data_IF_092321869715
#
_entry.id   IF_092321869715
#
_cell.length_a   1.000
_cell.length_b   1.000
_cell.length_c   1.000
_cell.angle_alpha   90.00
_cell.angle_beta   90.00
_cell.angle_gamma   90.00
#
_symmetry.space_group_name_H-M   'P 1'
#
loop_
_entity.id
_entity.type
_entity.pdbx_description
1 polymer ?
#
# COMPACT_ATOMS: atom_id res chain seq x y z
N UNK A 1 23.52 -10.83 5.86
CA UNK A 1 22.62 -10.39 4.73
C UNK A 1 23.09 -10.01 3.47
N UNK A 2 23.51 -8.41 4.33
CA UNK A 2 24.56 -7.23 3.66
C UNK A 2 25.32 -7.61 4.09
N UNK A 3 26.83 -8.61 3.94
CA UNK A 3 27.79 -8.29 4.61
C UNK A 3 28.63 -7.65 3.76
N UNK A 4 28.38 -7.60 2.19
CA UNK A 4 29.05 -7.30 1.35
C UNK A 4 28.56 -5.48 0.51
N UNK A 5 27.08 -5.07 1.54
CA UNK A 5 26.67 -4.03 1.18
C UNK A 5 27.20 -2.86 1.64
N UNK A 6 27.12 -1.74 0.58
CA UNK A 6 27.21 -0.20 1.14
C UNK A 6 26.62 0.22 2.64
N UNK A 7 27.29 0.98 3.44
CA UNK A 7 26.92 1.22 4.92
C UNK A 7 27.68 2.37 5.40
N UNK A 8 26.81 3.37 5.49
CA UNK A 8 27.31 4.21 6.13
C UNK A 8 27.01 5.31 7.47
N UNK A 9 27.52 5.70 8.11
CA UNK A 9 27.23 6.31 9.60
C UNK A 9 26.01 7.11 9.68
N UNK A 10 25.23 7.09 10.35
CA UNK A 10 23.93 8.28 10.46
C UNK A 10 24.53 9.67 10.59
N UNK A 11 23.96 10.87 10.37
CA UNK A 11 23.79 12.00 10.78
C UNK A 11 24.40 12.07 12.32
N UNK A 12 23.97 11.40 12.93
CA UNK A 12 24.48 11.50 14.11
C UNK A 12 25.39 10.88 14.99
N UNK A 13 26.10 10.19 14.28
CA UNK A 13 27.47 9.04 14.40
C UNK A 13 27.33 7.88 14.95
N UNK A 14 25.77 7.86 15.88
CA UNK A 14 25.12 7.04 16.89
C UNK A 14 24.79 5.93 15.79
N UNK A 15 24.39 5.48 14.79
CA UNK A 15 23.63 4.90 13.97
C UNK A 15 24.37 4.36 12.46
N UNK A 16 23.80 3.15 12.17
CA UNK A 16 24.36 3.15 10.46
C UNK A 16 23.31 2.52 9.60
N UNK A 17 23.42 2.95 8.28
CA UNK A 17 22.32 3.15 7.29
C UNK A 17 23.22 1.97 6.34
N UNK A 18 22.11 1.28 5.93
CA UNK A 18 22.62 0.21 4.31
C UNK A 18 21.23 0.83 3.38
N UNK A 19 22.19 0.72 1.91
CA UNK A 19 21.08 1.23 1.32
C UNK A 19 20.43 -0.51 0.25
N UNK A 20 19.68 -0.62 -0.08
CA UNK A 20 19.23 -1.62 -1.27
C UNK A 20 18.42 -1.00 -2.12
N UNK A 21 18.26 -1.77 -3.13
CA UNK A 21 17.24 -1.35 -4.21
C UNK A 21 15.96 -1.98 -3.80
N UNK A 22 14.73 -1.27 -4.04
CA UNK A 22 13.45 -1.92 -4.31
C UNK A 22 12.94 -2.21 -5.25
N UNK A 23 12.33 -3.41 -5.83
CA UNK A 23 11.59 -2.99 -7.10
C UNK A 23 10.75 -2.05 -7.27
N UNK A 24 10.59 -1.53 -7.97
CA UNK A 24 9.57 -0.28 -8.94
C UNK A 24 8.06 -0.79 -8.11
N UNK A 25 7.72 -1.79 -8.58
CA UNK A 25 6.11 -2.10 -8.11
C UNK A 25 6.10 -3.01 -6.69
N UNK A 26 7.13 -3.01 -6.01
CA UNK A 26 7.46 -3.81 -4.40
C UNK A 26 6.25 -2.71 -3.87
N UNK A 27 4.99 -3.43 -3.17
CA UNK A 27 4.17 -2.72 -1.94
C UNK A 27 4.31 -3.40 -0.61
N UNK A 28 5.33 -2.35 0.41
CA UNK A 28 5.38 -2.48 1.88
C UNK A 28 3.85 -2.53 2.59
N UNK A 29 3.66 -4.37 2.91
CA UNK A 29 2.61 -4.28 3.93
C UNK A 29 3.26 -4.14 5.40
N UNK A 30 2.57 -3.20 5.74
CA UNK A 30 2.38 -2.90 6.99
C UNK A 30 1.90 -3.57 8.27
N UNK A 31 1.24 -4.61 7.80
CA UNK A 31 0.14 -5.32 8.77
C UNK A 31 1.03 -6.46 8.87
N UNK A 32 1.93 -6.99 8.38
CA UNK A 32 3.10 -7.97 8.04
C UNK A 32 4.29 -7.44 8.83
N UNK A 33 4.91 -6.44 8.52
CA UNK A 33 5.85 -5.98 8.99
C UNK A 33 6.12 -4.59 9.52
N UNK A 34 7.07 -4.28 10.31
CA UNK A 34 7.11 -2.81 11.50
C UNK A 34 8.15 -2.09 10.01
N UNK A 35 7.55 -0.71 10.10
CA UNK A 35 8.17 0.18 9.58
C UNK A 35 9.56 0.32 11.17
N UNK A 36 9.21 0.50 12.08
CA UNK A 36 9.88 0.83 13.18
C UNK A 36 9.99 -0.42 14.07
N UNK A 37 10.99 -1.77 14.38
CA UNK A 37 10.87 -2.28 15.14
C UNK A 37 11.96 -2.52 16.20
N UNK A 38 11.74 -1.23 17.01
CA UNK A 38 11.94 -0.95 17.92
C UNK A 38 13.09 -2.45 19.17
N UNK A 39 12.67 -3.69 19.15
CA UNK A 39 13.10 -4.72 19.46
C UNK A 39 14.51 -4.79 18.81
N UNK A 40 14.71 -4.55 18.20
CA UNK A 40 15.64 -4.87 17.24
C UNK A 40 16.52 -3.45 16.78
N UNK A 41 16.18 -2.35 17.49
CA UNK A 41 16.90 -0.84 16.99
C UNK A 41 16.91 -1.18 15.25
N UNK A 42 15.89 -1.13 14.41
CA UNK A 42 15.89 -1.41 13.34
C UNK A 42 14.29 -0.48 12.86
N UNK A 43 15.01 0.24 12.31
CA UNK A 43 13.73 1.33 10.98
C UNK A 43 13.87 1.25 9.41
N UNK A 44 13.18 1.33 8.57
CA UNK A 44 13.08 0.62 7.18
C UNK A 44 12.54 1.79 6.59
N UNK A 45 12.91 2.50 5.46
CA UNK A 45 12.95 3.29 5.01
C UNK A 45 12.21 3.22 3.47
N UNK A 46 10.55 2.52 3.23
CA UNK A 46 10.45 1.98 2.05
C UNK A 46 9.75 3.02 1.38
N UNK A 47 10.02 3.24 -0.15
CA UNK A 47 8.93 4.30 -1.05
C UNK A 47 7.37 3.95 -1.07
N UNK A 48 6.27 4.59 -0.76
CA UNK A 48 5.38 4.45 -1.03
C UNK A 48 4.77 4.20 0.79
N UNK A 49 5.41 3.59 1.60
CA UNK A 49 5.34 3.05 2.71
C UNK A 49 5.66 4.74 3.86
N UNK A 50 6.68 5.34 3.57
CA UNK A 50 7.06 6.25 4.38
C UNK A 50 6.98 7.37 3.94
N UNK A 51 6.68 8.56 4.72
CA UNK A 51 7.06 9.80 4.24
C UNK A 51 7.99 10.52 4.26
N UNK A 52 8.88 10.10 4.72
CA UNK A 52 10.07 10.36 5.62
C UNK A 52 11.46 10.52 4.49
N UNK A 53 12.55 11.15 4.07
CA UNK A 53 13.59 11.06 3.60
C UNK A 53 14.90 10.77 4.54
N UNK A 54 15.52 10.04 3.92
CA UNK A 54 16.75 9.40 4.43
C UNK A 54 18.08 10.41 3.96
N UNK A 55 18.38 10.99 5.10
CA UNK A 55 19.89 12.08 4.27
C UNK A 55 21.01 10.90 4.23
N UNK A 56 21.80 10.97 3.20
CA UNK A 56 22.85 10.51 2.84
C UNK A 56 24.19 11.37 3.54
N UNK A 57 25.55 10.35 4.20
CA UNK A 57 26.34 11.17 4.77
C UNK A 57 27.52 11.61 3.97
N UNK A 58 27.60 10.45 3.03
CA UNK A 58 28.82 9.65 2.54
C UNK A 58 29.95 9.55 3.64
N UNK A 59 29.71 9.92 5.01
CA UNK A 59 30.38 8.90 6.12
C UNK A 59 30.29 7.34 6.21
N UNK A 60 31.21 6.85 5.11
CA UNK A 60 31.15 5.57 4.97
C UNK A 60 31.99 4.71 5.86
N UNK A 61 30.88 3.60 6.75
CA UNK A 61 31.35 2.84 7.19
C UNK A 61 32.06 1.50 7.07
N UNK A 62 31.80 1.13 5.75
CA UNK A 62 31.81 -0.18 4.65
C UNK A 62 31.53 0.29 3.62
N UNK A 63 32.51 -0.08 2.74
CA UNK A 63 32.50 0.21 1.06
C UNK A 63 31.74 -1.41 0.70
N UNK A 64 30.80 -0.76 -0.29
CA UNK A 64 30.56 -2.24 -1.18
C UNK A 64 29.18 -2.03 -2.53
N UNK A 65 28.69 -2.64 -2.69
CA UNK A 65 27.60 -2.07 -3.46
C UNK A 65 26.29 -1.91 -2.56
N UNK A 66 25.06 -1.64 -3.36
CA UNK A 66 23.73 -1.44 -3.18
C UNK A 66 23.32 -2.36 -3.96
N UNK A 67 22.66 -3.74 -2.68
CA UNK A 67 22.07 -4.79 -3.27
C UNK A 67 20.38 -4.51 -3.75
N UNK A 68 20.80 -4.96 -5.55
CA UNK A 68 19.70 -5.14 -6.45
C UNK A 68 18.89 -6.89 -6.03
N UNK A 69 18.70 -6.98 -5.04
CA UNK A 69 17.80 -8.44 -5.23
C UNK A 69 17.29 -8.26 -3.84
N UNK A 70 16.21 -8.81 -5.26
CA UNK A 70 14.51 -8.81 -4.04
C UNK A 70 14.16 -9.99 -3.39
N UNK A 71 15.47 -11.47 -3.52
CA UNK A 71 15.56 -11.99 -2.40
C UNK A 71 16.07 -11.76 -1.13
N UNK A 72 17.21 -11.08 -1.44
CA UNK A 72 17.93 -10.78 0.03
C UNK A 72 17.57 -9.71 0.93
N UNK A 73 16.56 -9.04 0.14
CA UNK A 73 16.06 -7.43 1.18
C UNK A 73 14.43 -8.57 1.51
N UNK A 74 13.57 -9.65 0.83
CA UNK A 74 12.57 -10.41 1.65
C UNK A 74 13.57 -10.94 2.73
N UNK A 75 14.20 -11.74 2.71
CA UNK A 75 14.91 -12.34 3.88
C UNK A 75 15.07 -11.33 4.82
N UNK A 76 15.85 -10.18 4.72
CA UNK A 76 15.66 -9.31 5.89
C UNK A 76 14.57 -8.66 6.57
N UNK A 77 13.65 -8.50 5.55
CA UNK A 77 12.25 -7.85 5.88
C UNK A 77 12.13 -9.23 6.89
N UNK A 78 11.73 -10.37 6.53
CA UNK A 78 11.31 -11.72 7.20
C UNK A 78 11.78 -11.83 8.66
N UNK A 79 13.23 -11.69 8.23
CA UNK A 79 14.06 -12.12 9.69
C UNK A 79 14.00 -10.69 10.59
N UNK A 80 13.85 -9.98 10.48
CA UNK A 80 14.06 -8.77 11.02
C UNK A 80 12.92 -7.68 11.15
N UNK A 81 11.77 -7.59 10.68
CA UNK A 81 11.17 -6.51 10.36
C UNK A 81 9.64 -7.48 10.78
N UNK A 82 9.52 -8.44 10.54
CA UNK A 82 7.91 -9.58 10.30
C UNK A 82 7.43 -9.25 11.85
N UNK A 83 6.47 -8.82 12.06
CA UNK A 83 5.27 -8.92 13.59
C UNK A 83 5.48 -10.14 14.30
N UNK A 84 5.42 -10.05 14.98
CA UNK A 84 5.36 -12.03 15.74
C UNK A 84 4.27 -12.17 15.92
N UNK A 85 2.75 -11.21 15.42
CA UNK A 85 1.55 -11.99 15.67
C UNK A 85 0.94 -10.62 14.66
N UNK A 86 0.51 -11.69 13.38
CA UNK A 86 -0.22 -10.66 12.54
C UNK A 86 -1.64 -9.68 13.56
N UNK A 87 -1.35 -8.51 13.24
CA UNK A 87 -2.50 -7.46 13.84
C UNK A 87 -3.90 -8.02 13.36
N UNK A 88 -4.52 -8.78 14.29
CA UNK A 88 -5.61 -9.32 14.06
C UNK A 88 -6.76 -8.27 13.97
N UNK A 89 -6.63 -8.12 12.60
CA UNK A 89 -7.50 -6.85 12.37
C UNK A 89 -8.69 -7.10 12.67
N UNK A 90 -9.28 -6.19 13.44
CA UNK A 90 -11.07 -6.42 13.89
C UNK A 90 -11.66 -6.54 12.74
N UNK A 91 -12.12 -7.46 11.93
CA UNK A 91 -12.64 -7.69 11.13
C UNK A 91 -14.08 -7.13 10.76
N UNK A 92 -14.02 -5.84 10.99
CA UNK A 92 -15.73 -5.50 10.83
C UNK A 92 -16.02 -6.23 9.64
N UNK A 93 -16.71 -6.57 9.88
CA UNK A 93 -17.56 -7.42 8.85
C UNK A 93 -18.37 -6.31 7.92
N UNK A 94 -17.02 -5.71 7.18
CA UNK A 94 -17.73 -4.71 6.06
C UNK A 94 -18.65 -5.11 4.89
N UNK A 95 -20.15 -4.97 5.29
CA UNK A 95 -20.94 -5.42 4.16
C UNK A 95 -20.99 -3.86 3.30
N UNK A 96 -21.10 -4.32 2.48
CA UNK A 96 -21.58 -3.39 1.01
C UNK A 96 -22.65 -3.54 1.00
N UNK A 97 -23.17 -2.08 1.00
CA UNK A 97 -24.80 -1.84 1.00
C UNK A 97 -24.94 -1.85 -0.59
N UNK A 98 -24.22 -1.82 -1.15
CA UNK A 98 -24.56 -1.46 -2.91
C UNK A 98 -23.89 -2.80 -4.39
N UNK A 99 -24.79 -3.51 -4.82
CA UNK A 99 -23.93 -4.17 -5.39
C UNK A 99 -22.77 -3.80 -6.44
N UNK A 100 -22.13 -4.22 -7.72
CA UNK A 100 -21.08 -4.16 -8.00
C UNK A 100 -21.48 -2.90 -9.23
N UNK A 101 -22.85 -2.76 -9.70
CA UNK A 101 -23.47 -2.04 -10.53
C UNK A 101 -23.43 -0.80 -9.78
N UNK A 102 -24.28 -0.56 -9.06
CA UNK A 102 -24.72 -0.03 -8.10
C UNK A 102 -23.53 1.25 -8.09
N UNK A 103 -22.47 0.78 -7.25
CA UNK A 103 -21.48 1.42 -6.75
C UNK A 103 -20.50 2.29 -8.00
N UNK A 104 -20.69 1.43 -8.86
CA UNK A 104 -19.76 2.21 -10.17
C UNK A 104 -20.66 3.01 -10.43
N UNK A 105 -22.21 3.01 -10.40
CA UNK A 105 -23.01 4.12 -11.10
C UNK A 105 -23.04 5.04 -10.03
N UNK A 106 -22.89 4.72 -8.90
CA UNK A 106 -23.07 5.90 -7.61
C UNK A 106 -21.43 6.56 -7.83
N UNK A 107 -20.13 6.24 -8.23
CA UNK A 107 -18.76 6.81 -8.50
C UNK A 107 -18.71 7.54 -9.80
N UNK A 108 -19.83 7.19 -10.36
CA UNK A 108 -19.61 8.09 -12.22
C UNK A 108 -20.71 9.37 -11.38
N UNK A 109 -21.49 9.28 -10.13
CA UNK A 109 -22.65 10.40 -10.24
C UNK A 109 -21.45 11.89 -8.89
N UNK A 110 -21.05 11.31 -8.35
CA UNK A 110 -20.68 11.63 -7.38
C UNK A 110 -19.50 12.84 -7.61
N UNK A 111 -19.49 13.77 -6.81
CA UNK A 111 -18.22 15.15 -6.80
C UNK A 111 -16.90 14.84 -7.48
N UNK A 112 -16.62 13.84 -7.26
CA UNK A 112 -15.54 13.39 -7.89
C UNK A 112 -15.29 12.32 -9.29
N UNK A 113 -16.53 12.34 -9.67
CA UNK A 113 -16.96 11.50 -11.01
C UNK A 113 -15.81 11.66 -12.38
N UNK A 114 -15.45 12.45 -12.36
CA UNK A 114 -14.72 13.41 -13.49
C UNK A 114 -13.18 12.06 -13.25
N UNK A 115 -12.86 12.75 -11.76
CA UNK A 115 -11.14 11.23 -11.09
C UNK A 115 -12.39 10.14 -11.59
N UNK A 116 -12.69 10.20 -10.97
CA UNK A 116 -13.28 7.83 -10.89
C UNK A 116 -13.01 7.58 -12.00
N UNK A 117 -13.79 7.87 -13.39
CA UNK A 117 -14.35 8.24 -14.67
C UNK A 117 -12.83 7.71 -15.80
N UNK A 118 -11.72 8.59 -15.12
CA UNK A 118 -10.30 8.70 -15.87
C UNK A 118 -9.77 7.43 -14.78
N UNK A 119 -9.89 7.25 -14.02
CA UNK A 119 -8.94 5.71 -13.16
C UNK A 119 -9.81 4.73 -13.59
N UNK A 120 -11.05 4.73 -13.98
CA UNK A 120 -11.39 3.53 -13.78
C UNK A 120 -11.25 3.25 -15.20
N UNK A 121 -11.12 4.51 -16.55
CA UNK A 121 -10.96 3.91 -18.16
C UNK A 121 -9.21 3.55 -18.26
N UNK A 122 -8.46 3.84 -17.35
CA UNK A 122 -7.60 3.40 -17.12
C UNK A 122 -6.72 5.25 -17.92
N UNK A 123 -6.95 5.87 -17.89
CA UNK A 123 -6.54 7.42 -18.02
C UNK A 123 -5.68 8.21 -17.22
N UNK A 124 -4.92 7.39 -16.39
CA UNK A 124 -3.81 8.16 -14.89
C UNK A 124 -3.28 9.03 -15.05
N UNK A 125 -1.94 8.92 -16.46
CA UNK A 125 -0.90 9.46 -16.42
C UNK A 125 -0.81 11.53 -16.27
N UNK A 126 -2.05 11.88 -16.76
CA UNK A 126 -2.30 12.99 -16.29
C UNK A 126 -2.44 13.50 -14.71
N UNK A 127 -2.87 12.40 -14.60
CA UNK A 127 -3.15 12.87 -12.96
C UNK A 127 -2.31 12.42 -11.77
N UNK A 128 -1.34 11.42 -12.32
CA UNK A 128 -0.51 10.75 -10.93
C UNK A 128 0.68 10.62 -11.75
N UNK A 129 2.03 10.27 -10.97
CA UNK A 129 3.36 10.01 -11.30
C UNK A 129 3.46 8.55 -11.59
N UNK A 130 2.54 8.12 -11.10
CA UNK A 130 2.94 6.25 -11.49
C UNK A 130 1.59 5.86 -11.63
N UNK A 131 1.64 4.46 -11.85
CA UNK A 131 0.34 3.90 -12.00
C UNK A 131 0.23 3.35 -10.66
N UNK A 132 0.54 2.99 -9.70
CA UNK A 132 0.43 2.63 -8.49
C UNK A 132 0.47 3.65 -7.82
N UNK A 133 0.43 4.72 -7.78
CA UNK A 133 -0.28 5.92 -7.14
C UNK A 133 -1.87 5.72 -7.61
N UNK A 134 -2.34 5.67 -8.59
CA UNK A 134 -3.49 5.54 -10.10
C UNK A 134 -4.23 4.66 -9.60
N UNK A 135 -3.41 3.20 -8.90
CA UNK A 135 -4.41 2.13 -8.37
C UNK A 135 -4.97 2.50 -6.98
N UNK A 136 -3.89 3.26 -5.93
CA UNK A 136 -4.07 3.40 -4.51
C UNK A 136 -5.63 4.52 -4.73
N UNK A 137 -5.18 5.33 -6.18
CA UNK A 137 -6.39 6.59 -5.68
C UNK A 137 -7.58 6.29 -6.37
N UNK A 138 -7.89 4.83 -7.07
CA UNK A 138 -8.93 4.46 -7.61
C UNK A 138 -9.57 3.02 -5.85
N UNK A 139 -8.54 2.86 -5.34
CA UNK A 139 -8.81 1.55 -4.43
C UNK A 139 -9.34 2.48 -3.38
N UNK A 140 -8.66 3.77 -3.31
CA UNK A 140 -9.68 4.90 -1.94
C UNK A 140 -11.09 5.22 -2.43
N UNK A 141 -11.44 5.58 -3.47
CA UNK A 141 -12.53 5.52 -4.45
C UNK A 141 -13.77 4.31 -4.33
N UNK A 142 -12.86 3.53 -4.23
CA UNK A 142 -13.84 1.79 -4.09
C UNK A 142 -14.32 1.80 -2.49
N UNK A 143 -13.04 2.07 -1.70
CA UNK A 143 -13.01 1.51 -0.31
C UNK A 143 -14.17 2.14 0.19
N UNK A 144 -14.03 3.59 0.08
CA UNK A 144 -15.70 3.64 0.44
C UNK A 144 -16.95 3.92 -0.13
N UNK A 145 -16.68 3.49 -1.75
CA UNK A 145 -18.44 3.16 -1.90
C UNK A 145 -18.83 1.50 -1.21
N UNK A 146 -17.62 0.51 -1.74
CA UNK A 146 -17.66 -0.90 -1.26
C UNK A 146 -18.13 -1.19 0.29
N UNK A 147 -17.74 -0.03 0.74
CA UNK A 147 -17.85 -0.31 2.45
C UNK A 147 -16.59 -0.50 3.07
N UNK A 148 -15.41 -0.59 2.49
CA UNK A 148 -14.43 -1.22 2.47
C UNK A 148 -14.21 -3.14 2.58
N UNK A 149 -15.38 -3.54 1.97
CA UNK A 149 -15.53 -4.31 1.28
C UNK A 149 -14.11 -5.08 0.63
N UNK A 150 -13.31 -6.16 1.05
CA UNK A 150 -11.49 -6.39 -0.20
C UNK A 150 -12.75 -7.21 -1.37
N UNK A 151 -13.10 -8.04 -1.29
CA UNK A 151 -13.33 -8.82 -1.76
C UNK A 151 -14.21 -8.22 -3.18
N UNK A 152 -15.74 -7.32 -2.68
CA UNK A 152 -16.26 -6.19 -3.86
C UNK A 152 -15.11 -5.61 -4.63
N UNK A 153 -14.21 -4.70 -4.12
CA UNK A 153 -13.08 -3.65 -4.23
C UNK A 153 -12.35 -4.64 -5.55
N UNK A 154 -11.94 -6.11 -4.83
CA UNK A 154 -10.79 -6.35 -5.80
C UNK A 154 -11.62 -7.05 -7.03
N UNK A 155 -13.26 -7.35 -7.15
CA UNK A 155 -13.99 -7.81 -8.34
C UNK A 155 -13.98 -6.03 -9.51
N UNK A 156 -14.24 -5.09 -8.54
CA UNK A 156 -14.53 -4.17 -9.22
C UNK A 156 -13.52 -3.87 -9.83
N UNK A 157 -12.13 -3.53 -9.31
CA UNK A 157 -11.20 -3.19 -9.72
C UNK A 157 -10.53 -3.58 -10.89
N UNK A 158 -10.87 -5.16 -10.89
CA UNK A 158 -10.17 -5.70 -11.92
C UNK A 158 -11.25 -5.59 -13.28
N UNK A 159 -12.17 -4.79 -12.95
CA UNK A 159 -12.57 -4.37 -14.56
C UNK A 159 -12.25 -3.01 -14.50
N UNK A 160 -11.39 -2.48 -14.15
CA UNK A 160 -11.07 -1.29 -14.37
C UNK A 160 -9.67 -1.24 -15.65
N UNK A 161 -9.96 -0.40 -16.11
CA UNK A 161 -8.39 0.11 -17.38
C UNK A 161 -6.82 0.31 -15.98
N UNK A 162 -6.77 -0.12 -15.31
CA UNK A 162 -5.85 -0.07 -14.34
C UNK A 162 -5.47 -1.65 -14.09
N UNK A 163 -6.44 -2.77 -14.33
CA UNK A 163 -6.08 -3.95 -14.38
C UNK A 163 -4.60 -4.16 -15.05
N UNK A 164 -3.99 -5.23 -14.62
CA UNK A 164 -2.61 -5.16 -15.47
C UNK A 164 -2.08 -6.82 -14.78
N UNK A 165 -1.50 -7.55 -15.51
CA UNK A 165 -0.66 -8.63 -14.77
C UNK A 165 -0.25 -8.36 -13.22
N UNK A 166 0.57 -7.30 -13.04
CA UNK A 166 0.56 -6.67 -11.71
C UNK A 166 0.50 -7.41 -10.28
N UNK A 167 -0.80 -7.11 -10.53
CA UNK A 167 -2.36 -7.46 -9.44
C UNK A 167 -2.12 -8.42 -8.98
N UNK A 168 -1.96 -9.61 -9.85
CA UNK A 168 -1.84 -10.94 -9.35
C UNK A 168 -0.52 -11.49 -8.57
N UNK A 169 0.68 -10.57 -8.74
CA UNK A 169 2.20 -10.72 -8.84
C UNK A 169 2.36 -11.20 -7.08
N UNK A 170 2.56 -11.90 -6.63
CA UNK A 170 2.93 -12.68 -5.24
C UNK A 170 4.12 -11.86 -4.74
N UNK A 171 3.47 -11.53 -3.60
CA UNK A 171 4.70 -10.57 -2.89
C UNK A 171 4.04 -10.30 -1.49
N UNK A 172 5.03 -11.11 -0.34
CA UNK A 172 5.52 -10.83 1.19
C UNK A 172 4.04 -11.96 1.52
N UNK A 173 3.53 -13.55 0.84
CA UNK A 173 3.06 -14.27 1.33
C UNK A 173 1.52 -13.78 0.57
N UNK A 174 1.18 -13.08 -0.15
CA UNK A 174 0.19 -12.66 -0.82
C UNK A 174 0.16 -12.09 -2.53
N UNK A 175 -0.62 -11.02 -2.88
CA UNK A 175 -0.53 -10.34 -4.23
C UNK A 175 -0.70 -9.02 -3.94
N UNK A 176 0.11 -8.21 -4.87
CA UNK A 176 0.35 -6.73 -5.17
C UNK A 176 -1.36 -5.95 -4.87
N UNK A 177 -1.93 -6.47 -5.69
CA UNK A 177 -3.86 -6.66 -5.29
C UNK A 177 -4.31 -6.53 -4.07
N UNK A 178 -3.84 -7.85 -3.01
CA UNK A 178 -4.56 -7.82 -1.68
C UNK A 178 -3.83 -7.14 -0.90
N UNK A 179 -2.77 -6.67 -0.96
CA UNK A 179 -1.90 -5.56 -0.08
C UNK A 179 -2.28 -4.31 -0.34
N UNK A 180 -2.41 -4.11 -1.73
CA UNK A 180 -2.70 -2.40 -1.70
C UNK A 180 -4.55 -1.92 -1.31
N UNK A 181 -5.47 -3.38 -1.44
CA UNK A 181 -6.66 -3.11 -1.07
C UNK A 181 -6.50 -3.10 0.93
N UNK A 182 -6.11 -4.07 1.01
CA UNK A 182 -5.84 -3.92 2.72
C UNK A 182 -5.27 -2.92 3.50
N UNK A 183 -4.14 -2.46 2.68
CA UNK A 183 -3.80 -0.65 2.97
C UNK A 183 -4.63 0.24 3.12
N UNK A 184 -5.06 0.19 1.60
CA UNK A 184 -6.33 0.94 1.48
C UNK A 184 -7.72 1.13 2.34
N UNK A 185 -7.92 0.03 3.57
CA UNK A 185 -8.96 -0.37 3.93
C UNK A 185 -8.59 0.12 5.18
N UNK A 186 -7.74 -0.04 6.22
CA UNK A 186 -6.75 0.27 7.04
C UNK A 186 -6.74 2.22 7.13
N UNK A 187 -6.48 2.74 6.01
CA UNK A 187 -6.40 3.88 6.11
C UNK A 187 -7.81 4.62 5.70
N UNK A 188 -8.91 4.13 5.52
CA UNK A 188 -10.52 4.32 5.00
C UNK A 188 -10.71 5.14 6.34
N UNK A 189 -11.09 6.40 6.17
CA UNK A 189 -11.60 7.39 6.79
C UNK A 189 -13.42 7.09 7.21
N UNK A 190 -14.05 6.97 5.82
CA UNK A 190 -15.40 7.31 6.00
C UNK A 190 -15.81 6.42 5.20
N UNK A 191 -17.00 5.62 5.13
CA UNK A 191 -17.67 4.76 3.93
C UNK A 191 -19.21 5.69 3.47
N UNK A 192 -19.88 4.99 2.59
CA UNK A 192 -20.47 5.25 2.37
C UNK A 192 -22.01 4.18 3.09
N UNK A 193 -22.88 5.07 3.31
CA UNK A 193 -23.89 4.88 4.21
C UNK A 193 -25.01 5.48 3.80
N UNK A 194 -26.23 4.24 3.23
CA UNK A 194 -27.40 4.62 2.68
C UNK A 194 -28.35 5.37 3.50
N UNK A 195 -28.94 6.50 3.55
CA UNK A 195 -29.64 7.06 4.01
C UNK A 195 -30.90 6.46 4.35
N UNK A 196 -31.60 5.44 5.70
CA UNK A 196 -32.55 4.72 5.55
C UNK A 196 -33.55 6.09 5.78
N UNK A 197 -34.90 5.99 4.69
CA UNK A 197 -36.40 6.61 4.70
C UNK A 197 -36.68 6.87 6.61
N UNK A 198 -36.53 5.68 7.28
CA UNK A 198 -36.53 5.63 8.82
C UNK A 198 -36.51 7.36 9.69
N UNK A 199 -34.85 7.42 9.47
CA UNK A 199 -34.07 8.21 10.28
C UNK A 199 -34.52 9.81 9.89
N UNK A 200 -35.27 9.84 8.89
CA UNK A 200 -36.05 11.02 8.57
C UNK A 200 -37.07 11.35 9.23
N UNK A 201 -37.73 11.01 9.93
CA UNK A 201 -38.96 10.97 10.66
C UNK A 201 -39.06 10.77 12.21
N UNK A 202 -37.94 11.37 12.48
CA UNK A 202 -37.20 11.52 14.45
C UNK A 202 -37.81 13.14 14.65
#
# INVERSE_FOLDING_TARGET
IFSTAYVEKSPSGKGLRGFFCVPEDYVYDKTVYYINNRSKGLEVYMPGATNRFVTVTGDVYRTGEIPNDETAMTTLLDTLMKRNKQVQQTHFQHHSYLDDEAVIAHANEASNSEKFKKLFAGDWEDLYGSQSDADMALLSILAFWCGCDEEQMDRIFRTSGLMRDKWDRKQAGSTYGAISIRNTVNTCAAIYMPVNAQDICG
#
